data_IF_956670967033
#
_entry.id   IF_956670967033
#
_cell.length_a   1.000
_cell.length_b   1.000
_cell.length_c   1.000
_cell.angle_alpha   90.00
_cell.angle_beta   90.00
_cell.angle_gamma   90.00
#
_symmetry.space_group_name_H-M   'P 1'
#
loop_
_entity.id
_entity.type
_entity.pdbx_description
1 polymer ?
#
# COMPACT_ATOMS: atom_id res chain seq x y z
N UNK A 1 27.12 -8.97 -9.90
CA UNK A 1 26.60 -10.06 -8.86
C UNK A 1 25.76 -9.90 -7.41
N UNK A 2 25.17 -10.25 -6.71
CA UNK A 2 24.83 -9.43 -5.42
C UNK A 2 26.03 -10.14 -4.35
N UNK A 3 26.50 -9.33 -3.56
CA UNK A 3 27.40 -9.37 -2.39
C UNK A 3 26.82 -9.86 -0.71
N UNK A 4 25.48 -10.15 -0.98
CA UNK A 4 24.90 -10.15 0.61
C UNK A 4 23.81 -11.13 0.12
N UNK A 5 23.71 -12.16 0.62
CA UNK A 5 22.74 -13.10 0.75
C UNK A 5 21.79 -13.60 2.13
N UNK A 6 21.01 -12.40 2.35
CA UNK A 6 20.37 -12.43 3.59
C UNK A 6 19.58 -13.63 3.48
N UNK A 7 19.20 -14.59 5.09
CA UNK A 7 18.65 -15.75 4.67
C UNK A 7 16.76 -15.05 6.00
N UNK A 8 16.89 -14.15 6.54
CA UNK A 8 15.80 -13.56 7.04
C UNK A 8 15.48 -11.74 6.98
N UNK A 9 14.39 -12.09 7.43
CA UNK A 9 14.20 -10.33 7.82
C UNK A 9 15.43 -9.86 8.65
N UNK A 10 15.79 -10.18 9.42
CA UNK A 10 16.82 -9.49 10.54
C UNK A 10 18.19 -9.42 10.38
N UNK A 11 18.45 -10.49 9.26
CA UNK A 11 19.81 -10.03 8.45
C UNK A 11 19.70 -9.25 7.06
N UNK A 12 18.41 -9.51 6.43
CA UNK A 12 18.44 -7.90 5.75
C UNK A 12 18.14 -6.75 6.41
N UNK A 13 17.47 -6.96 7.13
CA UNK A 13 17.46 -5.70 7.80
C UNK A 13 18.42 -4.68 8.46
N UNK A 14 19.46 -5.22 8.88
CA UNK A 14 21.02 -4.96 9.94
C UNK A 14 21.79 -4.33 8.11
N UNK A 15 21.67 -5.11 6.77
CA UNK A 15 22.02 -4.15 5.61
C UNK A 15 21.32 -3.47 5.12
N UNK A 16 20.28 -3.59 4.95
CA UNK A 16 19.69 -2.13 4.79
C UNK A 16 19.43 -0.96 5.84
N UNK A 17 19.94 -1.77 6.81
CA UNK A 17 19.96 -0.16 7.63
C UNK A 17 21.45 0.54 7.29
N UNK A 18 22.47 0.04 6.88
CA UNK A 18 23.65 0.35 7.05
C UNK A 18 23.30 1.19 5.50
N UNK A 19 23.44 2.20 5.02
CA UNK A 19 23.98 3.12 4.64
C UNK A 19 24.93 3.00 3.21
N UNK A 20 25.52 2.34 3.60
CA UNK A 20 27.16 2.13 2.91
C UNK A 20 26.92 1.19 1.72
N UNK A 21 26.02 -0.21 2.02
CA UNK A 21 25.26 -0.97 1.06
C UNK A 21 24.91 -0.46 0.40
N UNK A 22 24.77 -0.57 -0.83
CA UNK A 22 24.32 -0.74 -2.08
C UNK A 22 22.78 -1.86 -1.90
N UNK A 23 21.79 -1.26 -2.27
CA UNK A 23 20.65 -2.31 -2.18
C UNK A 23 20.79 -3.44 -3.57
N UNK A 24 21.52 -3.09 -4.49
CA UNK A 24 21.93 -3.52 -5.87
C UNK A 24 22.71 -4.82 -5.86
N UNK A 25 23.40 -4.69 -4.00
CA UNK A 25 24.28 -5.97 -4.17
C UNK A 25 23.54 -7.05 -3.02
N UNK A 26 22.22 -7.04 -2.85
CA UNK A 26 21.48 -8.00 -2.22
C UNK A 26 20.99 -8.62 -2.66
N UNK A 27 20.79 -9.85 -2.77
CA UNK A 27 19.64 -10.92 -2.84
C UNK A 27 18.82 -11.77 -2.40
N UNK A 28 18.00 -11.20 -2.38
CA UNK A 28 16.66 -11.29 -1.30
C UNK A 28 16.08 -12.57 -1.96
N UNK A 29 16.25 -13.14 -2.87
CA UNK A 29 15.22 -14.56 -3.67
C UNK A 29 15.60 -15.36 -2.36
N UNK A 30 15.93 -15.43 -0.95
CA UNK A 30 15.04 -16.43 -0.06
C UNK A 30 14.19 -15.47 0.88
N UNK A 31 14.08 -14.26 0.79
CA UNK A 31 13.51 -13.49 1.81
C UNK A 31 12.19 -13.68 1.57
N UNK A 32 10.96 -14.03 2.79
CA UNK A 32 9.64 -14.46 2.77
C UNK A 32 8.99 -13.51 3.32
N UNK A 33 9.71 -12.18 4.05
CA UNK A 33 8.84 -11.15 4.95
C UNK A 33 9.99 -9.67 4.97
N UNK A 34 9.33 -8.86 4.59
CA UNK A 34 10.10 -7.43 4.39
C UNK A 34 9.00 -6.46 5.59
N UNK A 35 8.11 -6.96 6.55
CA UNK A 35 8.09 -6.22 7.57
C UNK A 35 8.55 -5.12 8.33
N UNK A 36 8.36 -4.20 8.28
CA UNK A 36 9.06 -2.99 9.06
C UNK A 36 10.42 -2.59 8.26
N UNK A 37 11.10 -2.84 6.93
CA UNK A 37 12.27 -3.34 6.38
C UNK A 37 12.80 -1.90 6.21
N UNK A 38 12.31 -0.62 5.77
CA UNK A 38 12.43 0.64 5.70
C UNK A 38 11.94 1.42 6.35
N UNK A 39 10.62 1.46 7.58
CA UNK A 39 10.31 1.40 8.30
C UNK A 39 11.13 3.18 9.03
N UNK A 40 10.98 3.96 9.24
CA UNK A 40 11.07 5.12 9.74
C UNK A 40 12.66 6.28 9.40
N UNK A 41 12.66 4.96 7.82
CA UNK A 41 14.53 4.90 7.08
C UNK A 41 14.81 6.47 6.78
N UNK A 42 16.28 6.72 7.17
CA UNK A 42 16.81 7.84 6.85
C UNK A 42 16.98 7.72 5.36
N UNK A 43 17.14 6.65 4.71
CA UNK A 43 18.02 6.28 3.52
C UNK A 43 16.68 7.42 2.27
N UNK A 44 17.80 8.00 1.38
CA UNK A 44 17.75 8.82 0.42
C UNK A 44 17.47 7.88 -1.49
N UNK A 45 18.83 7.35 -1.34
CA UNK A 45 19.14 6.67 -2.53
C UNK A 45 18.38 5.13 -2.25
N UNK A 46 17.90 4.43 -3.22
CA UNK A 46 17.42 3.64 -3.13
C UNK A 46 17.58 2.75 -4.10
N UNK A 47 18.17 3.45 -5.40
CA UNK A 47 18.55 2.53 -6.37
C UNK A 47 19.20 0.96 -5.98
N UNK A 48 18.59 0.39 -7.11
CA UNK A 48 18.70 -1.31 -7.15
C UNK A 48 17.66 -2.00 -6.22
N UNK A 49 16.53 -1.17 -5.47
CA UNK A 49 15.50 -1.94 -4.82
C UNK A 49 14.57 -2.70 -6.37
N UNK A 50 14.54 -2.15 -6.92
CA UNK A 50 13.70 -2.79 -8.36
C UNK A 50 13.96 -3.74 -8.92
N UNK A 51 14.99 -4.69 -8.39
CA UNK A 51 15.67 -5.59 -9.14
C UNK A 51 15.62 -6.70 -7.87
N UNK A 52 15.22 -6.50 -6.47
CA UNK A 52 14.82 -7.21 -5.71
C UNK A 52 13.96 -8.07 -6.21
N UNK A 53 14.04 -9.87 -5.69
CA UNK A 53 13.45 -10.50 -6.06
C UNK A 53 12.39 -10.55 -4.84
N UNK A 54 11.34 -10.41 -5.18
CA UNK A 54 9.59 -10.50 -4.18
C UNK A 54 8.94 -11.54 -4.37
N UNK A 55 9.08 -12.81 -5.07
CA UNK A 55 8.65 -13.70 -5.24
C UNK A 55 7.98 -14.47 -4.12
N UNK A 56 9.19 -14.62 -3.42
CA UNK A 56 8.38 -15.52 -1.80
C UNK A 56 8.01 -14.57 -0.68
N UNK A 57 8.15 -13.44 -0.78
CA UNK A 57 7.52 -12.49 0.21
C UNK A 57 5.56 -12.99 0.22
N UNK A 58 5.83 -12.45 1.20
CA UNK A 58 3.97 -12.81 1.84
C UNK A 58 3.35 -11.68 2.97
N UNK A 59 4.27 -11.06 3.80
CA UNK A 59 4.36 -9.94 4.01
C UNK A 59 5.14 -8.66 4.09
N UNK A 60 4.51 -7.37 4.08
CA UNK A 60 5.18 -6.17 3.34
C UNK A 60 4.63 -5.23 4.88
N UNK A 61 3.91 -5.64 5.71
CA UNK A 61 3.12 -4.65 6.66
C UNK A 61 4.25 -3.62 7.17
N UNK A 62 3.88 -2.46 7.31
CA UNK A 62 4.75 -0.86 7.90
C UNK A 62 6.30 -1.04 6.81
N UNK A 63 6.22 -1.50 5.64
CA UNK A 63 7.48 -1.67 4.89
C UNK A 63 8.15 -0.58 5.07
N UNK A 64 7.14 0.68 4.71
CA UNK A 64 8.29 1.84 4.21
C UNK A 64 7.24 3.23 4.90
N UNK A 65 6.80 2.48 6.33
CA UNK A 65 6.34 3.56 7.03
C UNK A 65 6.99 4.27 7.52
N UNK A 66 6.78 5.72 7.19
CA UNK A 66 7.05 7.37 7.17
C UNK A 66 8.83 6.96 6.35
N UNK A 67 8.71 6.46 5.67
CA UNK A 67 9.65 6.36 4.53
C UNK A 67 9.49 8.04 3.80
N UNK A 68 9.76 9.07 4.03
CA UNK A 68 9.04 10.22 3.77
C UNK A 68 10.11 10.64 2.29
N UNK A 69 11.20 10.51 1.66
CA UNK A 69 12.00 10.22 0.92
C UNK A 69 11.58 9.47 -0.48
N UNK A 70 11.30 8.40 0.23
CA UNK A 70 10.31 7.18 -0.96
C UNK A 70 9.94 7.28 -1.66
N UNK A 71 10.65 7.29 -2.79
CA UNK A 71 9.63 7.27 -4.24
C UNK A 71 10.46 7.07 -5.53
N UNK A 72 10.99 4.95 -5.55
CA UNK A 72 11.43 4.38 -5.91
C UNK A 72 10.70 3.73 -7.13
N UNK A 73 10.97 3.79 -8.13
CA UNK A 73 9.83 2.57 -8.90
C UNK A 73 9.71 1.12 -8.54
N UNK A 74 8.93 0.40 -8.04
CA UNK A 74 8.93 -1.12 -7.28
C UNK A 74 7.65 -1.65 -7.85
N UNK A 75 7.77 -1.01 -9.46
CA UNK A 75 6.23 -1.81 -10.33
C UNK A 75 6.18 -3.16 -10.99
N UNK A 76 7.69 -3.44 -10.48
CA UNK A 76 8.20 -5.09 -11.10
C UNK A 76 8.28 -6.00 -10.14
N UNK A 77 7.59 -5.34 -8.95
CA UNK A 77 8.17 -6.68 -8.08
C UNK A 77 6.68 -7.40 -8.25
N UNK A 78 7.10 -8.76 -7.87
CA UNK A 78 6.20 -9.89 -7.85
C UNK A 78 5.39 -9.95 -6.61
N UNK A 79 4.02 -9.41 -6.48
CA UNK A 79 3.55 -9.48 -5.25
C UNK A 79 2.54 -10.56 -4.91
N UNK A 80 2.38 -11.71 -6.33
CA UNK A 80 1.19 -12.70 -6.16
C UNK A 80 1.25 -13.54 -5.04
N UNK A 81 2.25 -13.37 -3.94
CA UNK A 81 2.31 -14.34 -2.71
C UNK A 81 1.64 -13.29 -1.45
N UNK A 82 1.71 -12.31 -1.85
CA UNK A 82 1.59 -11.51 -0.28
C UNK A 82 0.16 -11.44 0.05
N UNK A 83 -0.14 -11.44 1.22
CA UNK A 83 -1.15 -11.22 2.03
C UNK A 83 -1.19 -10.10 2.77
N UNK A 84 -0.03 -9.50 3.20
CA UNK A 84 -0.72 -8.46 3.93
C UNK A 84 0.43 -7.19 3.51
N UNK A 85 -0.84 -5.84 3.26
CA UNK A 85 0.59 -4.62 2.59
C UNK A 85 -0.42 -3.62 3.70
N UNK A 86 -0.74 -4.12 4.70
CA UNK A 86 -1.22 -3.06 6.00
C UNK A 86 -0.33 -1.94 6.29
N UNK A 87 -0.86 -0.25 6.23
CA UNK A 87 0.28 0.32 6.43
C UNK A 87 1.52 0.65 5.67
N UNK A 88 1.86 -0.38 4.81
CA UNK A 88 3.12 -0.31 3.88
C UNK A 88 3.25 0.94 3.68
N UNK A 89 2.80 1.97 2.88
CA UNK A 89 3.10 3.11 3.01
C UNK A 89 2.90 4.19 3.40
N UNK A 90 2.39 4.02 4.49
CA UNK A 90 1.71 5.16 5.92
C UNK A 90 3.02 6.10 6.25
N UNK A 91 2.57 7.42 5.54
CA UNK A 91 3.44 8.58 5.95
C UNK A 91 4.57 9.06 5.09
N UNK A 92 4.57 7.74 3.78
CA UNK A 92 5.50 8.30 2.37
C UNK A 92 4.93 8.81 1.79
N UNK A 93 5.10 10.14 2.49
CA UNK A 93 4.32 11.31 1.51
C UNK A 93 4.68 11.73 0.37
N UNK A 94 6.66 11.60 -0.12
CA UNK A 94 7.13 11.44 -1.05
C UNK A 94 6.12 11.00 -2.49
N UNK A 95 5.69 9.79 -1.93
CA UNK A 95 5.39 8.31 -2.94
C UNK A 95 4.30 8.30 -3.78
N UNK A 96 4.72 8.57 -5.18
CA UNK A 96 3.96 8.14 -6.00
C UNK A 96 4.21 7.87 -7.28
N UNK A 97 4.88 6.39 -7.26
CA UNK A 97 4.97 5.24 -8.57
C UNK A 97 4.02 4.53 -8.57
N UNK A 98 4.05 4.15 -9.96
CA UNK A 98 3.08 3.70 -10.41
C UNK A 98 2.88 2.25 -9.50
N UNK A 99 2.43 1.21 -9.48
CA UNK A 99 1.67 0.24 -8.81
C UNK A 99 0.59 -0.93 -9.79
N UNK A 100 0.92 -0.62 -11.09
CA UNK A 100 -0.40 -1.38 -11.92
C UNK A 100 0.45 -2.94 -12.28
N UNK A 101 1.57 -3.08 -12.72
CA UNK A 101 1.60 -4.85 -12.44
C UNK A 101 1.86 -5.63 -11.22
N UNK A 102 1.49 -4.97 -9.67
CA UNK A 102 1.05 -5.52 -8.92
C UNK A 102 -0.01 -6.63 -8.64
N UNK A 103 -0.25 -7.97 -8.42
CA UNK A 103 -0.71 -9.22 -8.34
C UNK A 103 -1.43 -8.93 -6.68
N UNK A 104 -2.52 -8.28 -6.78
CA UNK A 104 -3.38 -8.40 -5.52
C UNK A 104 -4.15 -9.31 -5.21
N UNK A 105 -4.07 -10.01 -5.71
CA UNK A 105 -5.02 -10.98 -6.09
C UNK A 105 -5.00 -12.15 -4.78
N UNK A 106 -4.32 -11.77 -3.80
CA UNK A 106 -3.71 -13.03 -2.53
C UNK A 106 -4.17 -11.73 -1.32
N UNK A 107 -4.33 -10.95 -1.41
CA UNK A 107 -4.03 -9.78 -0.62
C UNK A 107 -5.36 -9.90 0.43
N UNK A 108 -5.25 -9.83 1.99
CA UNK A 108 -6.15 -10.05 2.55
C UNK A 108 -6.67 -8.30 3.31
N UNK A 109 -5.30 -7.65 3.72
CA UNK A 109 -5.17 -6.83 4.27
C UNK A 109 -4.72 -5.59 3.66
N UNK A 110 -5.11 -4.69 3.46
CA UNK A 110 -5.10 -3.21 3.01
C UNK A 110 -5.01 -1.79 3.95
N UNK A 111 -5.46 -2.20 5.12
CA UNK A 111 -5.22 -1.01 6.28
C UNK A 111 -4.44 0.19 6.65
N UNK A 112 -4.49 1.16 5.95
CA UNK A 112 -4.16 2.12 6.24
C UNK A 112 -3.09 2.15 5.22
N UNK A 113 -2.73 1.33 3.80
CA UNK A 113 -2.41 1.29 3.09
C UNK A 113 -1.48 2.54 2.33
N UNK A 114 -1.84 3.33 1.96
CA UNK A 114 -1.46 5.10 1.45
C UNK A 114 -2.06 6.29 2.42
N UNK A 115 -2.13 5.34 3.76
CA UNK A 115 -2.66 6.30 4.43
C UNK A 115 -1.65 7.67 5.38
N UNK A 116 -1.96 9.04 4.89
CA UNK A 116 -1.15 9.99 4.34
C UNK A 116 0.09 10.00 3.65
N UNK A 117 -0.05 9.06 2.65
CA UNK A 117 0.56 9.19 1.44
C UNK A 117 0.31 10.58 0.88
N UNK A 118 0.88 11.48 1.04
CA UNK A 118 0.21 13.13 0.68
C UNK A 118 0.14 12.88 -0.94
N UNK A 119 1.74 12.59 -1.67
CA UNK A 119 1.36 12.79 -3.17
C UNK A 119 1.05 11.78 -4.01
N UNK A 120 0.62 10.83 -3.32
CA UNK A 120 0.03 9.64 -3.97
C UNK A 120 -0.91 9.68 -4.96
N UNK A 121 -1.31 9.66 -6.35
CA UNK A 121 -2.34 9.53 -7.12
C UNK A 121 -1.77 9.09 -8.45
N UNK A 122 -1.61 7.33 -8.37
CA UNK A 122 -1.75 6.58 -9.28
C UNK A 122 -2.65 5.81 -9.57
N UNK A 123 -2.90 4.87 -10.85
CA UNK A 123 -3.94 4.50 -10.75
C UNK A 123 -4.14 3.11 -10.11
N UNK A 124 -5.19 2.79 -9.40
CA UNK A 124 -5.63 1.09 -8.90
C UNK A 124 -6.38 0.23 -9.25
N UNK A 125 -7.17 0.98 -10.64
CA UNK A 125 -8.30 -0.01 -10.68
C UNK A 125 -8.53 -1.19 -11.48
N UNK A 126 -6.96 -1.44 -11.66
CA UNK A 126 -7.13 -3.30 -11.95
C UNK A 126 -6.17 -3.82 -11.14
N UNK A 127 -6.32 -3.17 -9.74
CA UNK A 127 -6.39 -4.67 -8.69
C UNK A 127 -7.53 -5.08 -8.34
N UNK A 128 -7.32 -6.50 -8.01
CA UNK A 128 -7.84 -7.13 -7.74
C UNK A 128 -7.91 -7.42 -6.26
N UNK A 129 -8.75 -6.85 -5.79
CA UNK A 129 -9.36 -6.74 -4.44
C UNK A 129 -10.64 -7.56 -3.68
N UNK A 130 -10.36 -8.81 -4.60
CA UNK A 130 -11.61 -9.26 -4.19
C UNK A 130 -11.39 -10.14 -2.96
N UNK A 131 -10.59 -10.44 -2.43
CA UNK A 131 -10.08 -11.26 -1.27
C UNK A 131 -9.92 -10.36 0.00
N UNK A 132 -9.69 -9.34 -0.26
CA UNK A 132 -9.52 -7.92 0.73
C UNK A 132 -10.62 -8.14 1.74
N UNK A 133 -10.13 -7.95 3.05
CA UNK A 133 -11.26 -7.84 4.10
C UNK A 133 -11.28 -6.99 5.12
N UNK A 134 -10.04 -6.08 5.18
CA UNK A 134 -10.04 -5.07 5.57
C UNK A 134 -8.87 -3.73 5.14
N UNK A 135 -9.71 -2.44 5.18
CA UNK A 135 -9.52 -1.70 4.09
C UNK A 135 -9.77 -0.25 5.29
N UNK A 136 -10.09 -0.12 6.24
CA UNK A 136 -8.98 0.65 7.19
C UNK A 136 -8.70 1.42 6.91
N UNK A 137 -8.75 3.00 6.70
CA UNK A 137 -7.83 4.13 6.60
C UNK A 137 -7.04 3.96 5.32
N UNK A 138 -7.19 3.32 4.19
CA UNK A 138 -6.67 2.68 3.36
C UNK A 138 -6.04 4.26 2.62
N UNK A 139 -6.97 5.11 2.45
CA UNK A 139 -6.54 6.67 1.48
C UNK A 139 -6.61 7.89 2.47
N UNK A 140 -6.57 7.14 3.88
CA UNK A 140 -6.84 8.53 4.99
C UNK A 140 -6.07 9.61 4.90
N UNK A 141 -6.07 10.71 4.61
CA UNK A 141 -5.05 11.66 4.52
C UNK A 141 -4.48 12.09 3.04
N UNK A 142 -4.68 10.97 2.45
CA UNK A 142 -3.93 10.76 0.72
C UNK A 142 -4.33 12.11 0.05
N UNK A 143 -4.00 13.29 0.01
CA UNK A 143 -4.76 14.41 -0.14
C UNK A 143 -4.71 14.89 -1.55
N UNK A 144 -3.90 14.14 -2.79
CA UNK A 144 -3.77 14.19 -4.27
C UNK A 144 -4.53 12.64 -4.49
N UNK A 145 -5.07 11.95 -3.77
CA UNK A 145 -5.83 10.91 -4.43
C UNK A 145 -6.74 11.28 -5.14
N UNK A 146 -6.97 10.62 -5.90
CA UNK A 146 -8.28 10.74 -6.98
C UNK A 146 -8.45 9.92 -8.13
N UNK A 147 -8.27 8.41 -7.94
CA UNK A 147 -8.43 7.79 -9.16
C UNK A 147 -9.49 6.55 -9.31
N UNK A 148 -9.99 6.58 -10.17
CA UNK A 148 -11.53 5.89 -10.20
C UNK A 148 -11.09 3.93 -9.27
N UNK A 149 -11.98 3.89 -8.50
CA UNK A 149 -12.07 2.56 -8.01
C UNK A 149 -13.33 1.88 -8.43
N UNK A 150 -13.83 2.19 -9.26
CA UNK A 150 -15.36 1.71 -9.45
C UNK A 150 -15.26 0.53 -10.19
N UNK A 151 -14.04 -0.19 -9.97
CA UNK A 151 -14.11 -1.69 -11.15
C UNK A 151 -13.88 -2.85 -9.47
N UNK A 152 -13.46 -2.22 -8.39
CA UNK A 152 -13.19 -3.01 -7.47
C UNK A 152 -14.34 -3.68 -7.02
N UNK A 153 -14.10 -5.35 -6.63
CA UNK A 153 -14.99 -5.85 -6.18
C UNK A 153 -14.45 -6.07 -4.53
N UNK A 154 -15.43 -5.46 -3.64
CA UNK A 154 -15.76 -4.96 -2.56
C UNK A 154 -16.37 -5.90 -1.56
N UNK A 155 -16.89 -7.20 -2.35
CA UNK A 155 -17.84 -8.01 -1.54
C UNK A 155 -17.84 -8.78 -0.24
N UNK A 156 -15.84 -8.64 -0.16
CA UNK A 156 -15.64 -8.91 0.86
C UNK A 156 -15.26 -8.48 2.14
N UNK A 157 -15.16 -6.81 1.76
CA UNK A 157 -14.66 -6.12 3.01
C UNK A 157 -15.78 -6.07 3.82
N UNK A 158 -15.02 -5.67 5.09
CA UNK A 158 -15.43 -5.95 6.25
C UNK A 158 -15.50 -4.86 7.08
N UNK A 159 -14.28 -4.13 6.87
CA UNK A 159 -13.83 -3.16 7.75
C UNK A 159 -13.09 -2.00 6.72
N UNK A 160 -13.75 -0.76 6.70
CA UNK A 160 -13.22 0.60 6.07
C UNK A 160 -13.42 1.59 6.33
N UNK A 161 -13.57 1.82 7.56
CA UNK A 161 -13.89 3.09 8.50
C UNK A 161 -12.75 3.98 8.49
N UNK A 162 -13.22 5.40 7.92
CA UNK A 162 -12.20 6.31 7.49
C UNK A 162 -11.56 6.19 6.61
N UNK A 163 -11.45 5.67 5.41
CA UNK A 163 -10.56 4.72 4.23
C UNK A 163 -10.38 5.92 3.50
N UNK A 164 -11.48 7.57 3.34
CA UNK A 164 -11.35 8.16 2.60
C UNK A 164 -11.42 9.36 3.89
N UNK A 165 -10.75 9.48 4.93
CA UNK A 165 -10.95 10.74 6.33
C UNK A 165 -9.80 11.54 5.42
N UNK A 166 -10.22 12.84 5.08
CA UNK A 166 -8.91 14.03 4.82
C UNK A 166 -8.63 13.69 3.68
N UNK A 167 -9.06 12.98 2.79
CA UNK A 167 -9.01 12.63 0.83
C UNK A 167 -9.46 13.85 0.42
N UNK A 168 -9.02 14.66 0.62
CA UNK A 168 -9.86 16.29 0.02
C UNK A 168 -9.92 16.28 -1.44
N UNK A 169 -9.67 15.70 -2.14
CA UNK A 169 -8.99 15.74 -3.50
C UNK A 169 -10.07 14.16 -4.40
N UNK A 170 -10.23 13.91 -3.13
CA UNK A 170 -11.09 12.10 -4.36
C UNK A 170 -12.59 12.56 -4.55
N UNK A 171 -13.40 12.77 -5.49
CA UNK A 171 -14.35 12.89 -6.42
C UNK A 171 -14.94 11.31 -7.02
N UNK A 172 -14.24 10.30 -7.01
CA UNK A 172 -14.65 9.09 -7.76
C UNK A 172 -16.02 8.84 -7.15
N UNK A 173 -16.81 7.90 -8.34
CA UNK A 173 -18.01 7.35 -8.28
C UNK A 173 -17.63 5.62 -7.51
N UNK A 174 -18.77 6.00 -6.08
CA UNK A 174 -18.03 4.64 -5.52
C UNK A 174 -19.62 3.50 -5.32
N UNK A 175 -20.32 4.16 -6.41
CA UNK A 175 -21.59 3.41 -6.35
C UNK A 175 -22.18 1.75 -6.45
N UNK A 176 -21.23 1.35 -7.40
CA UNK A 176 -20.86 -0.04 -8.11
C UNK A 176 -20.73 -0.70 -6.87
N UNK A 177 -19.71 -0.25 -5.35
CA UNK A 177 -19.21 -0.95 -4.79
C UNK A 177 -20.64 -2.26 -3.67
N UNK A 178 -19.89 -3.46 -3.76
CA UNK A 178 -21.04 -4.12 -2.90
C UNK A 178 -20.23 -3.93 -1.44
N UNK A 179 -21.49 -3.50 -0.25
CA UNK A 179 -20.98 -3.05 0.77
C UNK A 179 -21.49 -4.43 1.89
N UNK A 180 -22.40 -5.10 1.28
CA UNK A 180 -23.09 -5.88 2.31
C UNK A 180 -22.57 -7.21 3.46
N UNK A 181 -21.13 -6.83 3.08
CA UNK A 181 -20.33 -7.33 4.11
C UNK A 181 -20.05 -6.85 5.10
N UNK A 182 -20.16 -5.31 5.22
CA UNK A 182 -19.57 -4.59 5.94
C UNK A 182 -20.07 -4.95 7.74
N UNK A 183 -19.15 -5.05 8.64
CA UNK A 183 -19.78 -5.34 10.18
C UNK A 183 -20.20 -3.61 10.52
N UNK A 184 -19.82 -2.94 9.75
CA UNK A 184 -20.20 -1.57 10.14
C UNK A 184 -20.13 -0.17 9.20
N UNK A 185 -21.06 -0.02 8.54
CA UNK A 185 -21.42 1.36 7.84
C UNK A 185 -20.81 2.70 8.60
N UNK A 186 -20.12 3.40 8.80
CA UNK A 186 -19.70 4.66 9.50
C UNK A 186 -19.24 5.99 8.14
N UNK A 187 -19.64 6.96 8.30
CA UNK A 187 -19.87 7.80 7.52
C UNK A 187 -18.22 8.96 7.36
N UNK A 188 -18.03 8.68 9.18
CA UNK A 188 -16.91 9.10 9.12
C UNK A 188 -15.90 8.69 8.19
N UNK A 189 -15.55 7.66 7.55
CA UNK A 189 -15.32 6.94 6.17
C UNK A 189 -15.15 8.31 5.08
N UNK A 190 -15.60 9.02 5.23
CA UNK A 190 -15.37 10.28 4.34
C UNK A 190 -15.43 11.55 4.54
N UNK A 191 -15.15 12.06 6.03
CA UNK A 191 -15.13 13.05 6.46
C UNK A 191 -13.94 13.42 6.09
N UNK A 192 -14.02 15.34 5.29
CA UNK A 192 -13.05 16.02 5.35
C UNK A 192 -12.66 15.84 3.63
N UNK A 193 -13.59 14.95 2.94
CA UNK A 193 -13.12 14.42 1.74
C UNK A 193 -14.49 15.03 1.01
N UNK A 194 -14.52 15.58 -0.17
CA UNK A 194 -15.91 15.56 -1.08
C UNK A 194 -17.17 14.89 -1.10
N UNK A 195 -16.50 13.80 -0.91
CA UNK A 195 -17.85 12.48 -1.04
C UNK A 195 -18.50 12.76 0.67
N UNK A 196 -18.39 13.48 1.47
CA UNK A 196 -18.95 13.96 2.82
C UNK A 196 -20.18 14.45 2.45
N UNK A 197 -20.02 15.39 1.26
CA UNK A 197 -21.43 16.15 0.58
C UNK A 197 -22.18 15.28 -0.31
N UNK A 198 -21.29 14.39 -1.32
CA UNK A 198 -21.92 13.36 -2.33
C UNK A 198 -21.88 12.23 -2.21
N UNK A 199 -22.77 11.58 -0.79
CA UNK A 199 -21.98 10.09 -0.63
C UNK A 199 -22.67 8.98 -1.86
N UNK A 200 -22.34 8.27 -1.93
CA UNK A 200 -22.56 7.04 -2.44
C UNK A 200 -24.12 6.91 -2.27
N UNK A 201 -24.58 5.98 -3.13
CA UNK A 201 -26.01 5.61 -3.03
C UNK A 201 -26.00 4.71 -1.69
N UNK A 202 -25.09 3.55 -1.58
CA UNK A 202 -24.89 2.89 -0.93
C UNK A 202 -24.81 3.18 0.95
N UNK A 203 -24.28 5.04 1.22
CA UNK A 203 -24.14 5.38 2.22
C UNK A 203 -24.95 6.53 2.65
N UNK A 204 -26.08 6.67 1.76
CA UNK A 204 -27.07 7.78 1.84
C UNK A 204 -27.98 6.98 3.23
#
# INVERSE_FOLDING_TARGET
>A
MPKHHPRNLNELRELVGDLSVSLSEIDTSCITNMRTLFKDTKRVDFSGIEFWDTSKVVDMMFMFENALNFNHNIDKWDTSKVCNMSFMFWNAACFNQPLRSWDTSSVLDMEGMFCGAKSFNQPLNSWNVSKAEFMEQMFCGASEFNQALDKWDTSRVKFMDKMFMGAVNFRQNLDSWNVKSLKKLNRIMFLGSPLSENLPKWAR
#
